data_IF_866154076985
#
_entry.id   IF_866154076985
#
_cell.length_a   1.000
_cell.length_b   1.000
_cell.length_c   1.000
_cell.angle_alpha   90.00
_cell.angle_beta   90.00
_cell.angle_gamma   90.00
#
_symmetry.space_group_name_H-M   'P 1'
#
loop_
_entity.id
_entity.type
_entity.pdbx_description
1 polymer ?
#
# COMPACT_ATOMS: atom_id res chain seq x y z
N UNK A 1 5.37 9.99 4.18
CA UNK A 1 5.98 8.44 4.23
C UNK A 1 4.34 7.95 5.29
N UNK A 2 3.77 7.27 4.50
CA UNK A 2 2.31 6.03 5.33
C UNK A 2 3.33 5.06 6.94
N UNK A 3 2.29 5.29 7.89
CA UNK A 3 2.33 4.69 8.66
C UNK A 3 1.87 3.09 8.50
N UNK A 4 3.13 2.10 9.04
CA UNK A 4 2.27 0.59 9.02
C UNK A 4 2.48 0.33 10.05
N UNK A 5 1.68 -0.58 10.69
CA UNK A 5 1.96 -1.34 11.79
C UNK A 5 1.38 -2.85 11.81
N UNK A 6 2.30 -3.73 12.34
CA UNK A 6 1.81 -5.14 12.74
C UNK A 6 1.40 -5.10 13.93
N UNK A 7 0.11 -6.20 13.93
CA UNK A 7 -0.51 -6.37 15.05
C UNK A 7 -0.07 -7.74 15.42
N UNK A 8 0.57 -8.15 16.81
CA UNK A 8 1.18 -9.59 16.81
C UNK A 8 0.65 -9.74 18.65
N UNK A 9 -1.02 -9.37 18.54
CA UNK A 9 -1.34 -9.78 20.03
C UNK A 9 -2.27 -8.66 20.60
N UNK A 10 -1.31 -7.11 20.30
CA UNK A 10 -2.11 -5.92 20.83
C UNK A 10 -2.38 -4.77 20.01
N UNK A 11 -2.89 -3.67 20.23
CA UNK A 11 -3.48 -2.87 19.69
C UNK A 11 -2.03 -1.64 19.75
N UNK A 12 -1.70 -0.49 19.50
CA UNK A 12 -1.09 0.75 19.74
C UNK A 12 -2.17 1.72 20.30
N UNK A 13 -1.59 2.46 21.70
CA UNK A 13 -2.45 3.30 21.97
C UNK A 13 -3.26 3.79 21.29
N UNK A 14 -4.69 4.65 21.63
CA UNK A 14 -5.74 5.35 20.56
C UNK A 14 -4.69 6.91 20.50
N UNK A 15 -3.68 7.29 21.10
CA UNK A 15 -2.91 8.72 20.75
C UNK A 15 -1.73 8.20 19.46
N UNK A 16 -1.66 6.76 19.74
CA UNK A 16 -0.80 6.67 18.34
C UNK A 16 -1.35 6.18 17.14
N UNK A 17 -2.58 5.87 16.65
CA UNK A 17 -3.79 5.94 16.04
C UNK A 17 -4.23 6.72 15.43
N UNK A 18 -4.54 8.00 16.10
CA UNK A 18 -5.30 9.03 16.10
C UNK A 18 -4.15 10.04 15.48
N UNK A 19 -2.85 9.89 15.82
CA UNK A 19 -0.89 10.55 15.54
C UNK A 19 -1.01 10.04 13.62
N UNK A 20 -1.19 8.83 13.88
CA UNK A 20 -1.23 7.91 12.86
C UNK A 20 -2.37 8.73 11.46
N UNK A 21 -3.14 8.86 11.80
CA UNK A 21 -4.42 9.48 11.10
C UNK A 21 -4.20 10.95 10.91
N UNK A 22 -3.84 11.92 11.65
CA UNK A 22 -3.08 12.97 11.61
C UNK A 22 -2.49 13.62 10.64
N UNK A 23 -1.10 12.31 10.79
CA UNK A 23 -0.26 12.64 9.45
C UNK A 23 -0.66 11.78 8.15
N UNK A 24 -1.44 10.87 8.18
CA UNK A 24 -1.43 10.15 6.71
C UNK A 24 -2.91 10.20 6.46
N UNK A 25 -3.28 11.03 6.02
CA UNK A 25 -5.06 11.47 5.52
C UNK A 25 -5.42 11.27 4.76
N UNK A 26 -4.47 9.87 3.51
CA UNK A 26 -5.12 9.79 2.14
C UNK A 26 -5.58 8.29 2.45
N UNK A 27 -5.96 7.66 3.48
CA UNK A 27 -6.78 6.77 3.86
C UNK A 27 -6.42 5.83 4.68
N UNK A 28 -7.11 4.65 5.27
CA UNK A 28 -6.90 3.79 6.04
C UNK A 28 -6.90 2.20 5.36
N UNK A 29 -6.32 1.29 5.59
CA UNK A 29 -6.77 -0.21 5.58
C UNK A 29 -6.00 -1.07 6.42
N UNK A 30 -6.75 -2.20 6.67
CA UNK A 30 -6.28 -3.33 8.07
C UNK A 30 -6.50 -4.67 7.09
N UNK A 31 -6.10 -5.26 7.48
CA UNK A 31 -5.77 -7.04 6.97
C UNK A 31 -5.66 -7.77 8.29
N UNK A 32 -6.32 -8.84 8.09
CA UNK A 32 -5.76 -10.03 9.47
C UNK A 32 -6.74 -11.56 8.94
N UNK A 33 -5.93 -12.03 9.79
CA UNK A 33 -6.37 -13.82 9.41
C UNK A 33 -7.74 -14.23 9.62
N UNK A 34 -8.36 -14.37 8.68
CA UNK A 34 -10.09 -15.04 9.10
C UNK A 34 -9.85 -16.61 8.61
N UNK A 35 -9.62 -17.57 9.39
CA UNK A 35 -9.72 -18.83 8.96
C UNK A 35 -8.55 -19.29 8.19
N UNK A 36 -9.18 -20.02 7.31
CA UNK A 36 -7.85 -20.07 6.42
C UNK A 36 -7.66 -19.18 4.96
N UNK A 37 -8.17 -17.74 5.49
CA UNK A 37 -7.86 -16.41 4.67
C UNK A 37 -7.32 -15.80 5.33
N UNK A 38 -7.11 -14.40 4.13
CA UNK A 38 -7.41 -12.97 4.89
C UNK A 38 -8.41 -12.23 4.60
N UNK A 39 -8.92 -11.30 5.51
CA UNK A 39 -9.69 -10.72 5.11
C UNK A 39 -9.37 -9.43 4.99
N UNK A 40 -9.33 -8.43 4.54
CA UNK A 40 -8.91 -6.81 4.16
C UNK A 40 -10.04 -5.86 3.72
N UNK A 41 -9.65 -4.29 4.25
CA UNK A 41 -10.82 -3.78 4.09
C UNK A 41 -9.43 -2.44 3.86
N UNK A 42 -10.16 -1.34 2.77
CA UNK A 42 -9.17 -0.34 2.77
C UNK A 42 -10.25 0.84 2.47
N UNK A 43 -9.59 2.05 2.64
CA UNK A 43 -10.34 3.13 1.97
C UNK A 43 -11.62 3.37 3.11
N UNK A 44 -11.17 2.67 4.59
CA UNK A 44 -12.05 2.89 5.55
C UNK A 44 -11.64 3.97 6.27
N UNK A 45 -12.74 4.79 7.35
CA UNK A 45 -12.36 5.41 8.14
C UNK A 45 -11.72 5.16 9.62
N UNK A 46 -11.78 6.14 10.22
CA UNK A 46 -10.69 5.79 11.94
C UNK A 46 -12.09 5.31 12.49
N UNK A 47 -13.36 5.67 12.82
CA UNK A 47 -14.38 4.82 13.26
C UNK A 47 -14.40 3.82 12.73
N UNK A 48 -14.48 3.36 11.85
CA UNK A 48 -14.81 2.02 11.29
C UNK A 48 -13.32 1.04 11.64
N UNK A 49 -12.18 1.57 11.48
CA UNK A 49 -10.74 0.41 12.02
C UNK A 49 -11.26 0.26 13.54
N UNK A 50 -11.67 1.48 14.28
CA UNK A 50 -12.04 1.21 15.87
C UNK A 50 -12.99 -0.47 15.92
N UNK A 51 -13.86 -0.32 15.17
CA UNK A 51 -14.54 -1.41 15.30
C UNK A 51 -14.14 -3.21 15.30
N UNK A 52 -12.94 -3.02 14.26
CA UNK A 52 -12.11 -3.85 14.40
C UNK A 52 -11.05 -4.35 15.65
N UNK A 53 -10.48 -3.56 16.29
CA UNK A 53 -10.28 -3.46 17.94
C UNK A 53 -11.60 -4.13 18.93
N UNK A 54 -12.55 -3.71 18.57
CA UNK A 54 -13.68 -4.01 19.66
C UNK A 54 -14.26 -5.55 19.40
N UNK A 55 -13.91 -5.89 18.12
CA UNK A 55 -14.68 -7.27 17.32
C UNK A 55 -12.69 -8.20 18.09
N UNK A 56 -11.72 -7.82 19.02
CA UNK A 56 -10.77 -8.47 19.02
C UNK A 56 -9.81 -8.81 17.65
N UNK A 57 -9.50 -8.00 16.80
CA UNK A 57 -8.44 -8.33 15.54
C UNK A 57 -7.39 -8.12 16.44
N UNK A 58 -6.19 -8.69 16.76
CA UNK A 58 -5.14 -8.56 17.22
C UNK A 58 -4.01 -9.22 16.85
N UNK A 59 -4.22 -9.95 15.39
CA UNK A 59 -3.31 -10.46 14.62
C UNK A 59 -3.22 -9.55 12.84
N UNK A 60 -2.26 -9.07 12.36
CA UNK A 60 -2.45 -8.95 11.05
C UNK A 60 -1.72 -7.04 10.61
N UNK A 61 -2.43 -6.34 9.98
CA UNK A 61 -1.44 -4.85 10.08
C UNK A 61 -2.32 -3.90 9.98
N UNK A 62 -1.92 -2.78 10.26
CA UNK A 62 -2.82 -1.69 9.40
C UNK A 62 -1.92 -0.49 9.19
N UNK A 63 -2.72 -0.07 8.24
CA UNK A 63 -1.97 0.66 7.29
C UNK A 63 -2.69 2.39 6.75
N UNK A 64 -1.78 3.65 7.48
CA UNK A 64 -2.18 4.88 7.29
C UNK A 64 -1.57 5.28 5.99
N UNK A 65 -2.44 5.99 4.77
CA UNK A 65 -1.58 6.36 3.82
C UNK A 65 -1.37 7.89 3.89
N UNK A 66 0.09 7.88 2.89
CA UNK A 66 -0.26 9.03 2.97
C UNK A 66 0.55 9.02 1.10
N UNK A 67 -0.07 9.47 0.20
CA UNK A 67 0.30 9.18 -1.02
C UNK A 67 2.04 9.88 -1.55
N UNK A 68 2.68 9.02 -1.94
CA UNK A 68 3.59 9.11 -3.02
C UNK A 68 3.89 8.32 -4.28
N UNK A 69 3.04 8.17 -4.65
CA UNK A 69 2.90 7.28 -5.54
C UNK A 69 1.70 6.58 -6.39
N UNK A 70 1.12 7.07 -7.36
CA UNK A 70 -0.08 6.60 -8.25
C UNK A 70 -1.40 7.92 -7.46
N UNK A 71 -2.71 7.88 -8.18
CA UNK A 71 -3.52 8.77 -7.45
C UNK A 71 -3.66 8.43 -6.29
N UNK A 72 -4.64 9.59 -5.52
CA UNK A 72 -5.04 9.39 -4.05
C UNK A 72 -6.36 9.47 -4.32
N UNK A 73 -6.93 7.80 -4.33
CA UNK A 73 -8.06 6.97 -4.32
C UNK A 73 -8.28 6.33 -3.71
N UNK A 74 -9.14 5.75 -2.84
CA UNK A 74 -9.82 4.88 -1.92
C UNK A 74 -8.92 3.31 -2.19
N UNK A 75 -9.20 2.89 -3.58
CA UNK A 75 -8.67 1.77 -4.29
C UNK A 75 -7.34 1.71 -4.52
N UNK A 76 -6.69 2.78 -4.53
CA UNK A 76 -4.81 2.84 -4.05
C UNK A 76 -4.44 2.31 -2.30
N UNK A 77 -5.22 2.60 -1.49
CA UNK A 77 -4.71 2.41 0.30
C UNK A 77 -4.27 0.92 0.33
N UNK A 78 -3.76 1.10 0.94
CA UNK A 78 -3.41 -0.84 0.90
C UNK A 78 -4.56 -1.14 1.88
N UNK A 79 -4.22 -2.65 2.01
CA UNK A 79 -3.43 -3.93 1.75
C UNK A 79 -3.82 -3.69 0.14
N UNK A 80 -2.54 -4.57 -0.27
CA UNK A 80 -2.97 -5.28 -1.85
C UNK A 80 -3.31 -6.74 -1.67
N UNK A 81 -4.19 -7.52 -2.41
CA UNK A 81 -3.69 -9.01 -2.66
C UNK A 81 -2.76 -9.32 -3.40
N UNK A 82 -1.92 -10.25 -3.05
CA UNK A 82 -0.50 -10.91 -3.66
C UNK A 82 -1.10 -11.45 -4.86
N UNK A 83 -1.05 -11.47 -6.10
CA UNK A 83 -1.64 -12.17 -7.00
C UNK A 83 -1.23 -11.51 -8.69
N UNK A 84 -0.86 -12.08 -9.58
CA UNK A 84 -1.09 -12.01 -10.90
C UNK A 84 -2.11 -11.22 -11.26
N UNK A 85 -2.79 -10.43 -10.70
CA UNK A 85 -4.21 -10.14 -11.17
C UNK A 85 -4.58 -9.28 -10.07
N UNK A 86 -3.27 -9.11 -8.76
CA UNK A 86 -3.57 -7.93 -7.87
C UNK A 86 -5.15 -6.99 -7.74
N UNK A 87 -5.85 -6.83 -7.32
CA UNK A 87 -7.16 -6.12 -7.58
C UNK A 87 -7.28 -5.05 -7.12
N UNK A 88 -8.15 -4.25 -7.24
CA UNK A 88 -8.28 -2.91 -6.81
C UNK A 88 -9.79 -3.02 -5.66
N UNK A 89 -10.36 -3.84 -5.89
CA UNK A 89 -11.58 -4.18 -4.06
C UNK A 89 -11.28 -3.25 -3.08
N UNK A 90 -12.37 -2.59 -2.50
CA UNK A 90 -11.82 -1.72 -1.41
C UNK A 90 -11.94 -3.22 0.13
N UNK A 91 -12.62 -4.32 -0.92
CA UNK A 91 -12.77 -5.22 0.60
C UNK A 91 -12.31 -6.71 -0.22
N UNK A 92 -11.96 -7.77 0.63
CA UNK A 92 -12.21 -8.85 -0.04
C UNK A 92 -11.45 -9.98 0.99
N UNK A 93 -11.64 -11.59 0.91
CA UNK A 93 -11.01 -12.37 1.15
C UNK A 93 -10.56 -13.17 0.33
N UNK A 94 -8.82 -13.07 0.69
CA UNK A 94 -7.63 -13.81 -0.55
C UNK A 94 -6.60 -14.64 0.17
N UNK A 95 -5.98 -15.53 0.28
CA UNK A 95 -4.14 -16.07 0.33
C UNK A 95 -4.03 -15.31 1.39
N UNK A 96 -3.45 -13.91 0.91
CA UNK A 96 -2.34 -13.18 1.08
C UNK A 96 -2.42 -11.54 0.63
N UNK A 97 -1.95 -10.64 1.52
CA UNK A 97 -2.10 -9.36 1.45
C UNK A 97 -0.74 -8.70 1.74
N UNK A 98 -0.52 -7.69 0.92
CA UNK A 98 1.04 -6.98 1.54
C UNK A 98 0.25 -5.56 1.70
N UNK A 99 1.21 -5.29 2.73
CA UNK A 99 1.43 -3.69 2.57
C UNK A 99 2.71 -2.88 2.80
N UNK A 100 2.98 -1.99 2.40
CA UNK A 100 4.11 -1.39 2.03
C UNK A 100 4.47 -0.03 2.71
N UNK A 101 5.43 0.30 3.71
CA UNK A 101 5.83 2.15 3.71
C UNK A 101 7.33 2.39 3.49
N UNK A 102 7.47 3.36 2.18
CA UNK A 102 8.42 3.88 1.47
C UNK A 102 7.87 4.01 0.04
N UNK A 103 9.11 4.60 -0.45
CA UNK A 103 8.63 4.82 -1.97
C UNK A 103 9.81 4.30 -2.92
N UNK A 104 9.17 3.23 -3.60
CA UNK A 104 9.94 2.30 -4.54
C UNK A 104 9.88 2.41 -5.64
N UNK A 105 10.77 3.73 -6.08
CA UNK A 105 11.02 4.64 -7.37
C UNK A 105 11.68 3.82 -8.63
N UNK A 106 11.75 2.63 -8.33
CA UNK A 106 12.21 2.00 -10.04
C UNK A 106 10.97 0.89 -10.21
N UNK A 107 10.03 0.98 -9.61
CA UNK A 107 9.11 -0.26 -9.74
C UNK A 107 8.25 -0.28 -11.32
N UNK A 108 8.21 0.75 -11.70
CA UNK A 108 7.85 0.51 -13.07
C UNK A 108 9.08 -0.13 -14.07
N UNK A 109 10.31 0.04 -13.88
CA UNK A 109 11.28 -0.65 -14.73
C UNK A 109 10.96 -2.00 -13.97
N UNK A 110 11.09 -2.06 -13.13
CA UNK A 110 10.41 -3.87 -12.57
C UNK A 110 9.08 -4.30 -13.26
N UNK A 111 8.07 -3.47 -13.19
CA UNK A 111 6.90 -4.16 -14.04
C UNK A 111 7.41 -4.28 -15.78
N UNK A 112 7.57 -3.09 -15.97
CA UNK A 112 8.46 -3.37 -17.90
C UNK A 112 8.80 -5.16 -18.14
N UNK A 113 10.10 -5.14 -17.05
CA UNK A 113 10.68 -6.13 -17.28
C UNK A 113 9.86 -7.50 -17.38
N UNK A 114 9.02 -7.16 -16.50
CA UNK A 114 7.94 -8.13 -16.14
C UNK A 114 6.73 -8.50 -16.97
N UNK A 115 6.56 -8.19 -17.53
CA UNK A 115 5.21 -8.11 -18.80
C UNK A 115 5.42 -9.19 -19.54
N UNK A 116 6.39 -9.81 -19.60
CA UNK A 116 6.66 -11.27 -20.21
C UNK A 116 5.91 -12.52 -19.65
N UNK A 117 6.17 -12.51 -18.05
CA UNK A 117 5.49 -13.69 -17.33
C UNK A 117 3.92 -13.59 -17.24
N UNK A 118 3.53 -12.38 -17.17
CA UNK A 118 2.16 -11.86 -16.67
C UNK A 118 1.72 -10.69 -17.03
N UNK A 119 0.52 -10.58 -17.57
CA UNK A 119 -0.38 -9.02 -18.26
C UNK A 119 -0.21 -8.29 -16.73
N UNK A 120 0.12 -6.71 -17.52
CA UNK A 120 -0.45 -6.27 -15.94
C UNK A 120 -1.62 -5.58 -15.81
N UNK A 121 -1.56 -5.30 -14.27
CA UNK A 121 -2.81 -5.53 -13.75
C UNK A 121 -3.88 -4.45 -14.50
N UNK A 122 -4.98 -4.41 -14.63
CA UNK A 122 -5.57 -3.30 -15.27
C UNK A 122 -6.02 -1.96 -14.32
N UNK A 123 -6.07 -0.97 -13.99
CA UNK A 123 -6.66 0.23 -13.41
C UNK A 123 -5.26 0.64 -12.95
N UNK A 124 -5.56 1.59 -11.90
CA UNK A 124 -4.63 2.62 -11.29
C UNK A 124 -3.47 2.23 -10.66
N UNK A 125 -2.40 2.65 -11.21
CA UNK A 125 -1.35 1.24 -10.47
C UNK A 125 -0.26 2.62 -9.87
N UNK A 126 0.25 1.76 -8.31
CA UNK A 126 1.39 2.69 -7.33
C UNK A 126 2.70 1.26 -7.30
N UNK A 127 3.44 1.95 -7.06
CA UNK A 127 4.94 0.70 -6.55
C UNK A 127 4.61 -0.34 -5.50
N UNK A 128 3.31 0.02 -4.54
CA UNK A 128 2.92 -0.70 -3.83
C UNK A 128 2.35 -2.13 -4.38
N UNK A 129 0.89 -1.66 -5.39
CA UNK A 129 -0.01 -2.49 -6.37
C UNK A 129 1.50 -3.19 -7.23
N UNK A 130 1.93 -2.40 -7.73
CA UNK A 130 3.22 -3.07 -8.46
C UNK A 130 4.47 -4.19 -7.81
N UNK A 131 4.37 -4.15 -6.81
CA UNK A 131 5.18 -5.30 -5.70
C UNK A 131 4.05 -6.26 -5.25
N UNK A 132 2.50 -5.74 -5.10
CA UNK A 132 1.83 -7.32 -5.05
C UNK A 132 2.27 -7.98 -6.12
N UNK A 133 1.39 -7.24 -7.37
CA UNK A 133 1.97 -7.77 -8.56
C UNK A 133 3.22 -8.83 -8.70
N UNK A 134 4.39 -8.47 -8.70
CA UNK A 134 5.74 -8.73 -9.02
C UNK A 134 5.99 -9.96 -8.00
N UNK A 135 5.61 -9.72 -6.32
CA UNK A 135 5.10 -10.95 -5.56
C UNK A 135 4.35 -12.01 -5.88
N UNK A 136 3.32 -11.48 -6.35
CA UNK A 136 2.50 -12.75 -7.25
C UNK A 136 2.90 -13.83 -8.43
N UNK A 137 4.04 -13.33 -9.20
CA UNK A 137 5.03 -13.73 -10.08
C UNK A 137 5.82 -14.59 -9.66
N UNK A 138 6.88 -14.23 -8.52
CA UNK A 138 8.02 -14.28 -8.19
C UNK A 138 8.14 -14.93 -6.97
N UNK A 139 7.03 -14.99 -6.04
CA UNK A 139 6.69 -15.36 -4.69
C UNK A 139 7.76 -14.41 -3.36
N UNK A 140 7.42 -14.58 -2.20
CA UNK A 140 7.83 -13.50 -1.03
C UNK A 140 9.26 -13.14 -1.14
N UNK A 141 9.94 -13.80 -1.74
CA UNK A 141 11.64 -14.07 -1.95
C UNK A 141 12.06 -12.66 -2.48
N UNK A 142 11.30 -12.12 -3.58
CA UNK A 142 11.08 -11.45 -4.56
C UNK A 142 11.19 -9.79 -3.14
N UNK A 143 10.79 -9.83 -2.06
CA UNK A 143 10.45 -8.47 -0.89
C UNK A 143 11.80 -8.55 -0.18
N UNK A 144 12.54 -9.61 -0.52
CA UNK A 144 14.19 -9.75 0.49
C UNK A 144 15.15 -8.26 -0.32
N UNK A 145 15.13 -8.50 -1.80
CA UNK A 145 15.69 -7.71 -2.36
C UNK A 145 15.39 -6.29 -2.70
N UNK A 146 14.14 -5.88 -2.23
CA UNK A 146 13.99 -4.52 -2.41
C UNK A 146 14.26 -3.88 -1.10
N UNK A 147 14.31 -4.38 -0.34
CA UNK A 147 15.26 -3.71 1.39
C UNK A 147 13.96 -2.59 1.74
N UNK A 148 12.27 -2.78 1.43
CA UNK A 148 11.83 -1.95 1.90
C UNK A 148 10.91 -2.20 2.92
N UNK A 149 10.02 -1.35 3.72
CA UNK A 149 9.37 -1.75 4.92
C UNK A 149 7.95 -2.20 4.31
N UNK A 150 7.94 -3.85 4.71
CA UNK A 150 6.77 -4.59 4.07
C UNK A 150 6.22 -5.57 5.08
N UNK A 151 5.04 -5.28 5.02
CA UNK A 151 4.03 -6.91 5.92
C UNK A 151 3.43 -7.41 5.31
N UNK A 152 3.51 -8.72 5.12
CA UNK A 152 2.49 -9.66 4.14
C UNK A 152 1.79 -10.77 5.11
N UNK A 153 0.02 -10.69 5.12
CA UNK A 153 -0.51 -10.93 6.04
C UNK A 153 -1.09 -12.64 5.43
N UNK A 154 -0.64 -13.57 6.28
CA UNK A 154 -0.93 -14.67 5.53
C UNK A 154 -1.88 -14.95 6.51
N UNK A 155 -2.73 -16.62 6.60
CA UNK A 155 -3.62 -17.24 7.35
C UNK A 155 -2.87 -17.51 8.75
N UNK A 156 -1.64 -17.92 8.50
CA UNK A 156 -1.59 -18.44 9.63
C UNK A 156 0.04 -17.22 10.27
N UNK A 157 0.51 -16.40 9.34
CA UNK A 157 1.43 -15.57 9.79
C UNK A 157 1.80 -14.23 9.38
N UNK A 158 2.23 -13.50 10.03
CA UNK A 158 2.39 -11.87 9.65
C UNK A 158 3.79 -11.67 9.73
N UNK A 159 4.03 -11.65 8.15
CA UNK A 159 5.59 -12.06 7.87
C UNK A 159 6.26 -10.33 7.39
N UNK A 160 7.41 -9.73 8.24
CA UNK A 160 7.70 -8.49 8.39
C UNK A 160 8.85 -8.13 6.87
N UNK A 161 9.02 -7.02 6.40
CA UNK A 161 10.31 -7.46 5.40
C UNK A 161 11.15 -5.94 5.91
N UNK A 162 12.40 -6.08 5.26
CA UNK A 162 12.99 -4.33 5.68
C UNK A 162 13.65 -4.25 6.52
N UNK A 163 14.17 -2.96 6.70
CA UNK A 163 15.16 -2.67 8.28
C UNK A 163 14.39 -1.80 8.56
N UNK A 164 14.83 -0.99 9.55
CA UNK A 164 14.60 0.23 9.94
C UNK A 164 13.14 0.20 10.66
N UNK A 165 12.57 -0.69 11.03
CA UNK A 165 10.99 -0.96 12.02
C UNK A 165 11.89 -0.06 13.46
N UNK A 166 10.65 0.63 13.90
CA UNK A 166 10.79 1.07 14.56
C UNK A 166 11.00 0.37 15.95
N UNK A 167 12.42 0.47 16.86
CA UNK A 167 12.42 -0.39 18.34
C UNK A 167 11.22 -0.54 19.03
N UNK A 168 11.33 -2.15 19.28
CA UNK A 168 9.53 -2.04 20.30
C UNK A 168 10.20 -2.86 21.76
N UNK A 169 9.91 -2.32 22.79
CA UNK A 169 9.51 -2.84 24.37
C UNK A 169 9.49 -4.56 23.81
N UNK A 170 10.00 -5.69 24.48
CA UNK A 170 9.66 -6.65 24.35
C UNK A 170 8.23 -7.15 24.99
N UNK A 171 7.08 -7.93 24.25
CA UNK A 171 5.81 -8.08 24.38
C UNK A 171 5.12 -7.00 24.06
N UNK A 172 5.76 -5.79 23.62
CA UNK A 172 3.87 -4.71 23.54
C UNK A 172 3.20 -5.35 22.71
N UNK A 173 2.99 -6.75 21.72
CA UNK A 173 2.30 -7.09 21.25
C UNK A 173 1.73 -5.94 19.18
N UNK A 174 2.87 -5.12 19.17
CA UNK A 174 2.53 -4.38 18.32
C UNK A 174 3.96 -4.16 17.69
N UNK A 175 3.88 -3.78 16.08
CA UNK A 175 5.42 -3.27 15.44
C UNK A 175 4.80 -1.69 14.88
N UNK A 176 5.70 -0.60 14.90
CA UNK A 176 5.64 0.15 14.05
C UNK A 176 6.61 0.78 12.63
N UNK A 177 6.45 1.16 11.84
CA UNK A 177 7.52 1.33 11.27
C UNK A 177 7.71 2.73 11.05
N UNK A 178 7.53 3.39 12.00
CA UNK A 178 7.95 4.82 13.02
C UNK A 178 7.08 4.69 13.79
N UNK A 179 7.36 5.67 14.55
CA UNK A 179 6.46 6.24 15.94
C UNK A 179 5.97 7.52 15.57
N UNK A 180 5.06 7.80 15.24
CA UNK A 180 4.01 9.07 15.10
C UNK A 180 4.19 10.37 15.76
N UNK A 181 4.46 9.51 17.08
CA UNK A 181 4.78 10.64 18.19
C UNK A 181 5.65 11.43 18.32
N UNK A 182 7.00 10.40 17.53
CA UNK A 182 8.35 11.23 17.76
C UNK A 182 8.15 12.23 16.12
N UNK A 183 7.75 12.21 15.95
CA UNK A 183 7.86 13.52 14.50
C UNK A 183 7.79 15.02 15.10
N UNK A 184 8.49 15.35 15.49
CA UNK A 184 8.11 16.91 14.67
C UNK A 184 7.41 17.38 13.99
N UNK A 185 6.33 17.96 13.61
CA UNK A 185 5.79 18.44 12.55
C UNK A 185 6.82 19.66 12.02
N UNK A 186 7.46 19.00 11.10
CA UNK A 186 8.13 20.18 10.26
C UNK A 186 6.61 20.56 9.28
N UNK A 187 6.12 21.35 9.57
CA UNK A 187 5.08 22.14 8.44
C UNK A 187 5.85 22.41 7.38
N UNK A 188 6.60 21.38 6.50
CA UNK A 188 6.75 21.87 5.32
C UNK A 188 5.93 22.57 4.34
N UNK A 189 5.63 23.75 4.30
CA UNK A 189 4.31 24.12 2.90
C UNK A 189 5.27 23.89 2.03
N UNK A 190 4.67 22.97 1.71
CA UNK A 190 4.58 22.03 0.06
C UNK A 190 3.95 23.31 -0.97
N UNK A 191 3.69 24.23 -0.70
CA UNK A 191 2.94 24.98 -1.39
C UNK A 191 3.70 25.77 -2.39
N UNK A 192 5.17 26.04 -2.16
CA UNK A 192 5.82 26.88 -2.58
C UNK A 192 7.11 26.37 -3.39
N UNK A 193 7.04 25.29 -3.68
CA UNK A 193 8.55 24.90 -4.35
C UNK A 193 8.23 23.76 -5.50
N UNK A 194 7.06 23.89 -6.21
CA UNK A 194 7.34 22.32 -7.20
C UNK A 194 6.69 23.32 -8.82
N UNK A 195 7.62 24.64 -8.58
CA UNK A 195 7.45 25.50 -10.24
C UNK A 195 8.71 25.13 -10.99
N UNK A 196 9.42 24.59 -10.14
CA UNK A 196 11.12 24.64 -11.36
C UNK A 196 11.67 23.22 -10.78
N UNK A 197 11.74 22.14 -11.86
CA UNK A 197 12.81 21.09 -12.02
C UNK A 197 12.66 19.79 -11.20
N UNK A 198 11.50 18.98 -11.86
CA UNK A 198 11.95 17.60 -12.18
C UNK A 198 10.53 17.36 -13.23
N UNK A 199 11.18 16.86 -14.58
CA UNK A 199 10.47 16.61 -15.27
C UNK A 199 10.59 15.08 -15.83
N UNK A 200 10.33 14.50 -14.61
CA UNK A 200 9.63 12.62 -14.97
C UNK A 200 8.12 12.42 -14.82
N UNK A 201 7.57 12.94 -16.31
CA UNK A 201 6.38 12.50 -16.78
C UNK A 201 6.59 10.93 -16.33
N UNK A 202 5.83 10.43 -16.02
CA UNK A 202 5.92 8.90 -15.59
C UNK A 202 4.99 8.49 -16.60
N UNK A 203 5.63 7.60 -17.30
CA UNK A 203 5.33 7.02 -18.66
C UNK A 203 4.01 6.46 -18.12
N UNK A 204 3.29 6.51 -17.48
CA UNK A 204 1.43 5.96 -17.07
C UNK A 204 0.79 6.68 -17.13
N UNK A 205 1.52 8.10 -17.28
CA UNK A 205 -0.13 9.48 -17.22
C UNK A 205 -0.57 8.96 -18.49
N UNK A 206 -1.95 8.57 -18.62
CA UNK A 206 -2.40 8.80 -19.72
C UNK A 206 -2.48 9.19 -21.21
N UNK A 207 -1.91 8.21 -21.78
CA UNK A 207 -2.26 7.96 -23.44
C UNK A 207 -2.87 6.49 -23.91
N UNK A 208 -4.11 5.94 -23.24
CA UNK A 208 -4.78 4.92 -24.40
C UNK A 208 -4.90 5.55 -25.56
N UNK A 209 -4.74 4.85 -26.65
CA UNK A 209 -4.69 5.56 -27.79
C UNK A 209 -6.74 5.21 -27.66
N UNK A 210 -7.70 6.35 -27.95
CA UNK A 210 -8.62 6.42 -27.81
C UNK A 210 -8.98 6.26 -29.50
N UNK A 211 -8.77 4.80 -30.24
CA UNK A 211 -9.53 4.98 -31.65
C UNK A 211 -10.92 5.57 -31.76
N UNK A 212 -10.66 6.54 -32.19
CA UNK A 212 -11.50 7.76 -32.75
C UNK A 212 -11.59 7.26 -34.33
N UNK A 213 -12.62 6.16 -34.66
CA UNK A 213 -13.00 5.89 -35.82
C UNK A 213 -13.55 6.83 -36.83
N UNK A 214 -12.51 7.51 -37.38
CA UNK A 214 -13.33 9.10 -38.35
C UNK A 214 -13.24 7.54 -39.53
N UNK A 215 -14.34 7.78 -40.52
CA UNK A 215 -15.01 7.68 -41.54
C UNK A 215 -14.17 8.19 -42.13
N UNK A 216 -13.71 8.39 -43.46
CA UNK A 216 -13.05 9.14 -44.45
C UNK A 216 -14.31 9.46 -45.31
N UNK A 217 -14.49 10.64 -45.35
CA UNK A 217 -15.35 10.67 -46.77
C UNK A 217 -14.72 10.92 -47.79
N UNK A 218 -14.77 10.20 -48.80
CA UNK A 218 -14.68 10.27 -50.74
C UNK A 218 -14.68 12.24 -51.26
N UNK A 219 -13.78 11.79 -52.10
CA UNK A 219 -14.19 12.38 -53.45
C UNK A 219 -13.54 13.68 -53.98
N UNK A 220 -13.35 13.51 -55.63
CA UNK A 220 -13.54 12.61 -56.53
C UNK A 220 -12.59 11.78 -57.25
#
# INVERSE_FOLDING_TARGET
>A
MCLLIKLDGAWPSDEILRAGVAQNKDGIGIAYADGDKVQYFKGITFEQLMTFKEKGVTKGLIHFRMTSSGPTIPQLCHPFPISKRTGLKLEGRVEQVLAHNGHWGKWEDFVWDNLKHAPMPKGAMSDTRAMAWLTGIHGMGFLRILNEKVLVVTPDYTYQFGKGWEPQPKNQGYQLSYNPLNRVRYTYSYADEWEEDYGYGSRFHGNYPHKTGEKGSTLP
#
